data_IF_277290746297
#
_entry.id   IF_277290746297
#
_cell.length_a   1.000
_cell.length_b   1.000
_cell.length_c   1.000
_cell.angle_alpha   90.00
_cell.angle_beta   90.00
_cell.angle_gamma   90.00
#
_symmetry.space_group_name_H-M   'P 1'
#
loop_
_entity.id
_entity.type
_entity.pdbx_description
1 polymer ?
#
# COMPACT_ATOMS: atom_id res chain seq x y z
N UNK A 1 1.47 -0.78 -26.43
CA UNK A 1 0.93 -1.90 -25.64
C UNK A 1 -0.11 -0.45 -24.46
N UNK A 2 -1.35 -0.49 -25.14
CA UNK A 2 -2.50 0.15 -24.51
C UNK A 2 -2.65 0.04 -23.05
N UNK A 3 -2.20 0.58 -21.92
CA UNK A 3 -2.48 0.21 -20.52
C UNK A 3 -2.94 1.21 -19.34
N UNK A 4 -4.48 0.99 -19.33
CA UNK A 4 -5.50 1.88 -18.69
C UNK A 4 -4.97 1.51 -16.89
N UNK A 5 -4.78 2.50 -16.64
CA UNK A 5 -4.11 2.85 -15.00
C UNK A 5 -5.54 3.16 -14.30
N UNK A 6 -6.01 2.77 -13.14
CA UNK A 6 -6.92 2.93 -12.02
C UNK A 6 -6.19 3.27 -10.98
N UNK A 7 -6.97 4.94 -10.37
CA UNK A 7 -5.81 5.58 -9.18
C UNK A 7 -4.59 5.78 -9.34
N UNK A 8 -4.19 6.46 -10.63
CA UNK A 8 -2.28 6.74 -11.15
C UNK A 8 -2.48 7.69 -9.63
N UNK A 9 -3.07 8.76 -9.07
CA UNK A 9 -2.94 10.00 -7.99
C UNK A 9 -2.47 9.10 -7.09
N UNK A 10 -2.75 7.72 -6.38
CA UNK A 10 -2.45 7.21 -5.33
C UNK A 10 -0.75 7.36 -4.90
N UNK A 11 -0.70 6.95 -3.65
CA UNK A 11 0.60 6.81 -3.41
C UNK A 11 1.41 6.00 -3.91
N UNK A 12 1.08 4.54 -4.41
CA UNK A 12 1.70 3.69 -5.43
C UNK A 12 1.47 4.10 -7.21
N UNK A 13 0.03 4.07 -7.14
CA UNK A 13 -0.27 4.64 -8.61
C UNK A 13 0.33 5.61 -9.35
N UNK A 14 1.13 6.90 -9.16
CA UNK A 14 2.27 7.57 -9.18
C UNK A 14 3.70 6.87 -9.94
N UNK A 15 4.10 5.89 -9.35
CA UNK A 15 5.16 5.42 -9.29
C UNK A 15 5.19 4.21 -10.95
N UNK A 16 3.97 3.86 -10.08
CA UNK A 16 3.23 2.88 -11.32
C UNK A 16 2.98 3.16 -13.13
N UNK A 17 2.62 4.44 -12.89
CA UNK A 17 2.06 5.72 -13.90
C UNK A 17 4.28 6.01 -14.40
N UNK A 18 4.90 6.44 -13.75
CA UNK A 18 6.13 6.81 -13.82
C UNK A 18 7.04 5.50 -14.65
N UNK A 19 6.52 4.37 -14.05
CA UNK A 19 7.64 3.32 -14.21
C UNK A 19 6.87 2.50 -15.86
N UNK A 20 5.39 2.74 -16.25
CA UNK A 20 4.63 2.46 -17.67
C UNK A 20 5.21 3.57 -18.41
N UNK A 21 5.36 4.67 -18.13
CA UNK A 21 5.34 5.82 -19.11
C UNK A 21 7.35 5.83 -19.32
N UNK A 22 8.00 5.21 -18.57
CA UNK A 22 9.27 4.94 -18.72
C UNK A 22 9.55 3.42 -19.60
N UNK A 23 8.70 3.36 -20.26
CA UNK A 23 8.53 2.29 -21.58
C UNK A 23 7.82 2.54 -22.30
N UNK A 24 8.97 2.99 -23.68
CA UNK A 24 8.13 3.73 -25.11
C UNK A 24 7.22 3.24 -25.80
N UNK A 25 7.37 1.76 -25.79
CA UNK A 25 5.64 0.44 -26.11
C UNK A 25 4.59 0.82 -25.25
N UNK A 26 4.62 1.69 -24.14
CA UNK A 26 3.16 1.98 -23.94
C UNK A 26 3.15 3.08 -23.84
N UNK A 27 1.29 2.69 -24.36
CA UNK A 27 0.47 4.11 -24.25
C UNK A 27 -0.70 4.16 -23.19
N UNK A 28 -0.17 4.83 -22.04
CA UNK A 28 -1.10 5.15 -20.78
C UNK A 28 -2.49 5.57 -21.00
N UNK A 29 -3.40 5.20 -20.18
CA UNK A 29 -4.45 6.46 -20.02
C UNK A 29 -4.11 6.25 -18.45
N UNK A 30 -4.95 7.30 -17.71
CA UNK A 30 -5.30 7.18 -16.30
C UNK A 30 -6.25 7.61 -15.80
N UNK A 31 -7.04 6.71 -14.88
CA UNK A 31 -8.53 6.89 -14.95
C UNK A 31 -8.71 7.10 -13.26
N UNK A 32 -9.18 8.30 -13.13
CA UNK A 32 -9.46 8.74 -11.40
C UNK A 32 -10.25 9.83 -10.86
N UNK A 33 -10.08 10.23 -9.76
CA UNK A 33 -11.38 11.34 -9.67
C UNK A 33 -10.87 13.14 -9.33
N UNK A 34 -9.69 12.92 -9.63
CA UNK A 34 -8.76 13.95 -9.71
C UNK A 34 -8.59 14.60 -10.82
N UNK A 35 -8.01 16.27 -10.83
CA UNK A 35 -8.13 16.77 -11.79
C UNK A 35 -7.06 16.02 -12.80
N UNK A 36 -6.09 15.60 -12.49
CA UNK A 36 -4.88 14.99 -12.98
C UNK A 36 -5.27 13.79 -13.33
N UNK A 37 -6.18 13.11 -13.68
CA UNK A 37 -6.88 12.00 -14.55
C UNK A 37 -6.92 12.03 -15.59
N UNK A 38 -6.85 11.51 -16.62
CA UNK A 38 -7.26 11.71 -18.19
C UNK A 38 -8.14 11.80 -18.46
N UNK A 39 -9.19 10.63 -17.65
CA UNK A 39 -10.55 10.20 -17.68
C UNK A 39 -11.17 10.74 -16.18
N UNK A 40 -12.37 11.35 -15.97
CA UNK A 40 -12.83 11.12 -14.72
C UNK A 40 -13.48 10.10 -14.87
N UNK A 41 -13.41 9.46 -13.60
CA UNK A 41 -14.48 8.34 -13.28
C UNK A 41 -14.27 7.97 -11.62
N UNK A 42 -15.59 7.47 -10.70
CA UNK A 42 -15.82 7.15 -9.36
C UNK A 42 -15.81 5.56 -10.04
N UNK A 43 -14.88 4.62 -9.67
CA UNK A 43 -15.38 3.26 -9.20
C UNK A 43 -16.35 2.72 -8.66
N UNK A 44 -16.17 3.41 -7.04
CA UNK A 44 -17.05 3.08 -6.27
C UNK A 44 -18.60 3.45 -6.06
N UNK A 45 -19.11 4.66 -7.69
CA UNK A 45 -19.70 5.28 -7.58
C UNK A 45 -20.69 5.43 -8.94
N UNK A 46 -19.58 5.26 -9.97
CA UNK A 46 -19.94 4.98 -11.36
C UNK A 46 -20.37 3.50 -11.57
N UNK A 47 -21.17 3.58 -12.77
CA UNK A 47 -22.00 2.62 -13.83
C UNK A 47 -21.15 2.05 -14.12
N UNK A 48 -21.52 0.44 -13.77
CA UNK A 48 -20.22 -0.36 -15.18
C UNK A 48 -20.56 -0.62 -16.42
N UNK A 49 -21.86 0.20 -16.46
CA UNK A 49 -21.92 0.24 -18.24
C UNK A 49 -21.52 1.55 -18.37
N UNK A 50 -20.77 2.55 -17.86
CA UNK A 50 -20.14 3.46 -18.49
C UNK A 50 -18.79 2.96 -18.14
N UNK A 51 -17.75 2.52 -17.60
CA UNK A 51 -16.93 1.84 -18.08
C UNK A 51 -16.86 1.00 -18.92
N UNK A 52 -17.61 0.07 -19.19
CA UNK A 52 -17.57 -0.96 -20.57
C UNK A 52 -17.39 0.06 -21.32
N UNK A 53 -18.35 1.41 -21.74
CA UNK A 53 -18.38 1.69 -23.12
C UNK A 53 -17.00 2.35 -23.22
N UNK A 54 -16.41 2.99 -22.07
CA UNK A 54 -14.59 3.61 -21.78
C UNK A 54 -13.89 2.60 -22.55
N UNK A 55 -14.15 0.84 -21.98
CA UNK A 55 -13.17 0.05 -22.09
C UNK A 55 -13.26 -0.21 -23.87
N UNK A 56 -14.21 -0.15 -24.04
CA UNK A 56 -14.65 -0.59 -25.72
C UNK A 56 -14.15 0.69 -26.84
N UNK A 57 -13.84 1.73 -26.22
CA UNK A 57 -13.64 2.83 -27.11
C UNK A 57 -11.74 3.15 -26.99
N UNK A 58 -11.18 2.43 -25.71
CA UNK A 58 -10.00 2.88 -25.50
C UNK A 58 -9.50 1.24 -26.24
N UNK A 59 -10.08 0.07 -26.07
CA UNK A 59 -9.51 -1.38 -26.32
C UNK A 59 -7.92 -1.18 -25.42
N UNK A 60 -7.96 -1.58 -23.96
CA UNK A 60 -6.88 -1.49 -23.93
C UNK A 60 -6.42 -3.34 -23.58
N UNK A 61 -4.85 -3.14 -23.21
CA UNK A 61 -4.27 -4.67 -23.69
C UNK A 61 -3.95 -5.15 -22.03
N UNK A 62 -4.11 -4.25 -21.23
CA UNK A 62 -3.78 -4.32 -19.91
C UNK A 62 -4.73 -3.00 -19.01
N UNK A 63 -5.21 -3.60 -18.10
CA UNK A 63 -6.22 -2.62 -16.95
C UNK A 63 -5.05 -3.18 -15.72
N UNK A 64 -4.50 -1.49 -14.77
CA UNK A 64 -3.80 -1.98 -13.74
C UNK A 64 -4.51 -1.53 -12.84
N UNK A 65 -4.86 -1.89 -11.69
CA UNK A 65 -5.87 -1.10 -10.33
C UNK A 65 -5.26 -1.20 -9.73
N UNK A 66 -4.83 0.15 -9.18
CA UNK A 66 -3.88 0.57 -7.84
C UNK A 66 -4.86 1.02 -6.78
N UNK A 67 -6.21 1.52 -7.33
CA UNK A 67 -7.09 2.06 -6.81
C UNK A 67 -7.45 1.91 -5.52
N UNK A 68 -7.99 2.55 -4.40
CA UNK A 68 -8.51 1.69 -3.08
C UNK A 68 -8.39 3.08 -2.19
N UNK A 69 -8.90 2.83 -0.98
CA UNK A 69 -8.93 3.17 0.55
C UNK A 69 -8.17 2.29 1.25
N UNK A 70 -7.09 2.84 2.28
CA UNK A 70 -6.83 2.59 2.97
C UNK A 70 -6.89 2.91 4.23
N UNK A 71 -7.70 4.06 4.56
CA UNK A 71 -8.33 4.56 5.91
C UNK A 71 -10.07 4.87 5.40
N UNK A 72 -10.41 4.58 6.68
CA UNK A 72 -12.10 5.14 6.68
C UNK A 72 -12.94 3.58 7.78
N UNK A 73 -14.56 4.35 7.75
CA UNK A 73 -14.98 2.95 8.45
C UNK A 73 -15.27 1.49 7.20
N UNK A 74 -15.58 0.80 8.08
CA UNK A 74 -16.12 -0.39 6.67
C UNK A 74 -17.09 -0.56 6.28
N UNK A 75 -17.84 0.01 5.86
CA UNK A 75 -18.60 0.56 4.99
C UNK A 75 -18.27 1.29 3.66
N UNK A 76 -16.87 2.55 4.40
CA UNK A 76 -16.56 3.19 3.17
C UNK A 76 -15.00 2.30 2.52
N UNK A 77 -14.41 1.40 3.23
CA UNK A 77 -13.42 0.71 2.92
C UNK A 77 -13.85 -0.52 1.93
N UNK A 78 -15.37 -0.91 2.75
CA UNK A 78 -15.80 -1.67 1.65
C UNK A 78 -16.55 -1.77 0.45
N UNK A 79 -16.86 0.22 0.02
CA UNK A 79 -16.86 1.07 -1.18
C UNK A 79 -16.04 1.16 -1.94
N UNK A 80 -14.85 1.37 -1.59
CA UNK A 80 -13.60 1.86 -2.13
C UNK A 80 -12.92 0.50 -2.93
N UNK A 81 -12.42 -0.33 -2.10
CA UNK A 81 -12.11 -1.75 -1.93
C UNK A 81 -12.50 -2.41 -2.62
N UNK A 82 -13.86 -2.95 -2.41
CA UNK A 82 -14.81 -4.39 -2.80
C UNK A 82 -15.61 -3.69 -4.12
N UNK A 83 -16.48 -3.05 -4.00
CA UNK A 83 -17.38 -2.42 -5.13
C UNK A 83 -16.69 -1.81 -5.92
N UNK A 84 -15.61 -1.09 -5.52
CA UNK A 84 -15.08 -0.61 -7.10
C UNK A 84 -14.09 -1.68 -7.63
N UNK A 85 -13.96 -2.62 -7.28
CA UNK A 85 -13.24 -3.91 -7.62
C UNK A 85 -14.27 -4.58 -8.83
N UNK A 86 -15.46 -5.03 -7.90
CA UNK A 86 -16.37 -5.27 -8.74
C UNK A 86 -17.12 -4.29 -9.82
N UNK A 87 -17.59 -3.37 -9.67
CA UNK A 87 -17.64 -2.43 -10.85
C UNK A 87 -16.35 -2.71 -11.85
N UNK A 88 -15.06 -3.10 -11.93
CA UNK A 88 -13.77 -3.20 -12.88
C UNK A 88 -14.42 -4.65 -13.40
N UNK A 89 -14.31 -5.35 -12.48
CA UNK A 89 -14.43 -6.83 -13.16
C UNK A 89 -15.83 -6.90 -14.42
N UNK A 90 -17.04 -6.65 -13.75
CA UNK A 90 -18.41 -6.77 -14.70
C UNK A 90 -17.70 -5.18 -15.85
N UNK A 91 -17.75 -4.32 -15.59
CA UNK A 91 -17.36 -4.01 -16.61
C UNK A 91 -16.24 -4.63 -18.09
N UNK A 92 -15.08 -5.05 -17.36
CA UNK A 92 -14.56 -5.68 -18.36
C UNK A 92 -14.71 -7.14 -18.73
N UNK A 93 -15.31 -7.56 -17.96
CA UNK A 93 -16.49 -9.19 -18.46
C UNK A 93 -17.73 -8.34 -19.57
N UNK A 94 -18.33 -7.36 -19.37
CA UNK A 94 -19.41 -6.99 -20.33
C UNK A 94 -18.79 -5.99 -22.00
N UNK A 95 -17.58 -5.71 -21.43
CA UNK A 95 -16.89 -5.23 -22.81
C UNK A 95 -16.25 -6.25 -23.87
N UNK A 96 -15.81 -6.00 -24.81
CA UNK A 96 -15.66 -6.73 -26.56
C UNK A 96 -13.95 -7.16 -26.02
N UNK A 97 -13.38 -5.90 -24.68
CA UNK A 97 -11.99 -6.07 -24.80
C UNK A 97 -11.32 -7.24 -24.29
N UNK A 98 -10.11 -8.03 -24.62
CA UNK A 98 -9.34 -9.02 -23.77
C UNK A 98 -8.62 -8.21 -22.94
N UNK A 99 -8.56 -7.57 -22.17
CA UNK A 99 -7.65 -7.00 -21.25
C UNK A 99 -7.53 -7.33 -19.96
N UNK A 100 -5.88 -7.71 -20.04
CA UNK A 100 -5.24 -8.37 -18.99
C UNK A 100 -5.60 -7.76 -17.68
N UNK A 101 -5.83 -7.64 -16.26
CA UNK A 101 -5.88 -7.26 -15.07
C UNK A 101 -4.98 -7.42 -13.84
N UNK A 102 -4.84 -6.39 -13.74
CA UNK A 102 -3.47 -6.51 -12.60
C UNK A 102 -3.68 -5.70 -11.70
N UNK A 103 -4.48 -6.43 -10.75
CA UNK A 103 -5.06 -5.86 -9.50
C UNK A 103 -4.10 -5.95 -8.25
N UNK A 104 -3.65 -4.66 -7.95
CA UNK A 104 -3.01 -4.27 -6.74
C UNK A 104 -3.82 -5.25 -5.67
N UNK A 105 -3.42 -5.84 -4.40
CA UNK A 105 -3.44 -6.51 -3.04
C UNK A 105 -2.81 -5.97 -2.07
N UNK A 106 -2.62 -6.65 -0.83
CA UNK A 106 -2.60 -6.24 0.27
C UNK A 106 -2.04 -7.41 0.95
N UNK A 107 -1.18 -7.45 2.02
CA UNK A 107 -0.53 -8.56 3.05
C UNK A 107 -1.60 -8.31 4.03
N UNK A 108 -2.33 -7.85 4.28
CA UNK A 108 -3.25 -7.52 5.04
C UNK A 108 -4.31 -8.28 5.04
N UNK A 109 -4.63 -9.01 3.99
CA UNK A 109 -5.74 -9.98 3.75
C UNK A 109 -4.98 -11.12 4.43
N UNK A 110 -4.38 -11.62 4.64
CA UNK A 110 -3.43 -12.60 5.19
C UNK A 110 -3.88 -12.44 6.87
N UNK A 111 -3.75 -11.28 7.70
CA UNK A 111 -4.02 -11.39 8.70
C UNK A 111 -2.55 -11.87 9.73
N UNK A 112 -2.50 -11.75 10.63
CA UNK A 112 -1.84 -12.39 11.49
C UNK A 112 -0.83 -13.51 11.03
N UNK A 113 0.46 -13.06 10.84
CA UNK A 113 0.85 -14.66 10.67
C UNK A 113 2.16 -15.17 12.02
N UNK A 114 2.38 -16.21 11.85
CA UNK A 114 3.00 -16.89 13.09
C UNK A 114 4.51 -16.24 12.78
N UNK A 115 5.42 -15.54 13.86
CA UNK A 115 6.47 -15.14 13.93
C UNK A 115 7.87 -16.25 13.78
N UNK A 116 8.98 -15.47 12.77
CA UNK A 116 9.73 -15.92 11.92
C UNK A 116 9.15 -16.76 10.65
N UNK A 117 7.69 -17.04 10.64
CA UNK A 117 7.54 -17.54 9.11
C UNK A 117 7.33 -16.83 7.94
N UNK A 118 7.79 -16.99 6.86
CA UNK A 118 7.39 -16.24 5.96
C UNK A 118 5.56 -17.06 5.08
N UNK A 119 5.03 -16.03 4.61
CA UNK A 119 3.79 -15.98 3.95
C UNK A 119 3.55 -16.94 2.82
N UNK A 120 3.08 -18.06 2.82
CA UNK A 120 3.34 -18.42 0.79
C UNK A 120 1.76 -17.45 0.62
N UNK A 121 1.53 -17.39 -1.05
CA UNK A 121 0.42 -17.59 -1.51
C UNK A 121 -1.11 -18.10 -1.33
N UNK A 122 -0.57 -19.98 -0.91
CA UNK A 122 -1.48 -20.40 -0.31
C UNK A 122 -1.87 -20.86 0.95
N UNK A 123 -1.29 -19.42 1.87
CA UNK A 123 -1.26 -19.18 3.06
C UNK A 123 -3.12 -19.26 3.39
N UNK A 124 -3.68 -19.27 4.53
CA UNK A 124 -5.24 -19.38 4.43
C UNK A 124 -5.21 -17.63 5.13
N UNK A 125 -6.14 -16.77 4.46
CA UNK A 125 -6.44 -15.67 4.67
C UNK A 125 -7.29 -15.62 5.82
N UNK A 126 -6.67 -14.82 6.81
CA UNK A 126 -7.25 -14.65 8.30
C UNK A 126 -7.37 -12.91 8.21
N UNK A 127 -8.09 -12.07 7.37
CA UNK A 127 -7.65 -10.79 8.13
C UNK A 127 -8.81 -9.86 9.53
N UNK A 128 -7.47 -9.52 9.89
CA UNK A 128 -7.85 -9.12 11.42
C UNK A 128 -8.88 -7.83 11.67
N UNK A 129 -9.26 -6.84 10.62
CA UNK A 129 -9.71 -5.43 10.53
C UNK A 129 -10.48 -5.82 8.95
N UNK A 130 -11.31 -3.86 8.77
CA UNK A 130 -12.20 -4.14 8.18
C UNK A 130 -11.28 -4.16 6.58
N UNK A 131 -10.40 -3.24 7.23
CA UNK A 131 -9.90 -2.83 5.64
C UNK A 131 -9.14 -4.49 4.87
N UNK A 132 -8.38 -4.98 5.66
CA UNK A 132 -8.05 -6.98 5.10
C UNK A 132 -9.18 -7.08 4.83
N UNK A 133 -10.47 -7.25 5.39
CA UNK A 133 -11.93 -8.02 4.81
C UNK A 133 -12.02 -7.54 3.43
N UNK A 134 -11.95 -6.37 3.51
CA UNK A 134 -12.60 -5.35 2.11
C UNK A 134 -11.22 -5.82 0.89
N UNK A 135 -10.05 -5.53 1.17
CA UNK A 135 -9.16 -6.02 0.06
C UNK A 135 -8.97 -7.80 0.10
N UNK A 136 -9.63 -8.55 0.70
CA UNK A 136 -9.84 -9.92 0.54
C UNK A 136 -11.22 -10.35 -0.21
N UNK A 137 -12.31 -9.60 -0.02
CA UNK A 137 -12.99 -9.60 -0.97
C UNK A 137 -12.78 -9.14 -1.90
N UNK A 138 -12.30 -8.33 -2.19
CA UNK A 138 -11.80 -7.66 -3.75
C UNK A 138 -10.94 -8.90 -4.59
N UNK A 139 -9.95 -9.36 -4.15
CA UNK A 139 -9.10 -10.51 -4.36
C UNK A 139 -10.17 -11.97 -5.06
N UNK A 140 -10.78 -11.93 -3.82
CA UNK A 140 -12.06 -13.21 -4.26
C UNK A 140 -12.75 -12.64 -6.06
N UNK A 141 -13.13 -11.33 -5.54
CA UNK A 141 -14.06 -11.01 -6.73
C UNK A 141 -13.01 -11.34 -8.11
N UNK A 142 -11.91 -10.81 -8.02
CA UNK A 142 -11.07 -11.06 -9.30
C UNK A 142 -10.93 -12.30 -9.78
N UNK A 143 -10.54 -13.02 -8.27
CA UNK A 143 -10.07 -14.62 -8.97
C UNK A 143 -11.20 -15.24 -9.41
N UNK A 144 -12.23 -15.00 -9.18
CA UNK A 144 -13.68 -15.48 -9.35
C UNK A 144 -14.13 -15.06 -10.87
N UNK A 145 -13.88 -13.93 -11.06
CA UNK A 145 -14.26 -12.84 -12.15
C UNK A 145 -14.08 -14.19 -13.87
N UNK A 146 -13.65 -14.44 -13.60
CA UNK A 146 -13.21 -15.29 -15.27
C UNK A 146 -12.22 -14.93 -15.84
N UNK A 147 -11.68 -13.52 -15.89
CA UNK A 147 -10.99 -12.78 -16.52
C UNK A 147 -9.15 -13.19 -16.37
N UNK A 148 -8.67 -13.15 -17.66
CA UNK A 148 -7.31 -12.77 -17.49
C UNK A 148 -6.25 -11.99 -16.66
N UNK A 149 -6.29 -12.18 -15.45
CA UNK A 149 -6.17 -11.59 -13.87
C UNK A 149 -4.85 -12.15 -13.26
N UNK A 150 -4.32 -11.53 -12.32
CA UNK A 150 -3.11 -11.33 -11.32
C UNK A 150 -3.39 -10.62 -10.21
N UNK A 151 -3.69 -10.86 -8.96
CA UNK A 151 -3.75 -10.60 -7.79
C UNK A 151 -1.89 -10.13 -7.31
N UNK A 152 -1.51 -8.82 -6.67
CA UNK A 152 -0.11 -8.46 -6.21
C UNK A 152 -0.46 -8.23 -5.16
N UNK A 153 -0.17 -9.10 -3.89
CA UNK A 153 -0.38 -8.95 -2.24
C UNK A 153 0.60 -8.23 -1.73
N UNK A 154 0.53 -6.31 -1.73
CA UNK A 154 1.55 -6.05 -1.47
C UNK A 154 2.38 -5.95 0.15
N UNK A 155 3.12 -6.46 0.40
CA UNK A 155 3.63 -6.14 1.56
C UNK A 155 4.14 -4.62 1.72
N UNK A 156 4.69 -4.32 3.34
CA UNK A 156 4.11 -2.75 3.59
C UNK A 156 4.86 -1.90 2.80
N UNK A 157 4.66 -1.44 1.47
CA UNK A 157 5.14 -0.22 0.81
C UNK A 157 5.68 0.89 1.46
N UNK A 158 6.92 1.52 0.98
CA UNK A 158 7.46 2.71 1.67
C UNK A 158 8.51 3.11 0.49
N UNK A 159 8.92 4.44 0.81
CA UNK A 159 9.82 4.73 -0.34
C UNK A 159 9.09 6.20 -0.28
N UNK A 160 9.56 7.04 -1.36
CA UNK A 160 8.96 8.70 -1.38
C UNK A 160 7.58 9.08 -1.69
N UNK A 161 7.39 10.08 -0.40
CA UNK A 161 5.50 10.24 -0.84
C UNK A 161 4.78 8.77 0.18
N UNK A 162 5.39 8.12 0.79
CA UNK A 162 5.18 7.33 2.14
C UNK A 162 3.94 8.68 2.53
N UNK A 163 2.85 8.13 2.61
CA UNK A 163 1.52 9.07 3.68
C UNK A 163 2.43 9.36 5.01
N UNK A 164 2.11 10.15 5.56
CA UNK A 164 2.34 10.89 6.62
C UNK A 164 1.36 10.26 8.11
N UNK A 165 0.26 9.09 7.86
CA UNK A 165 -0.19 8.72 8.63
C UNK A 165 0.39 6.98 8.71
N UNK A 166 0.97 6.80 7.72
CA UNK A 166 2.07 5.32 7.92
C UNK A 166 2.59 5.13 9.19
N UNK A 167 3.31 4.23 9.58
CA UNK A 167 4.17 4.28 10.93
C UNK A 167 5.45 4.80 10.39
N UNK A 168 6.29 4.77 9.37
CA UNK A 168 7.45 5.25 9.29
C UNK A 168 7.17 6.90 8.77
N UNK A 169 6.08 7.50 8.25
CA UNK A 169 5.33 8.25 7.92
C UNK A 169 5.31 9.32 9.17
N UNK A 170 4.87 8.72 9.74
CA UNK A 170 4.40 9.58 11.28
C UNK A 170 5.48 9.52 12.28
N UNK A 171 6.07 8.24 12.13
CA UNK A 171 8.06 8.73 12.46
C UNK A 171 8.98 9.60 12.37
N UNK A 172 8.70 10.08 10.95
CA UNK A 172 9.70 10.65 9.84
C UNK A 172 9.16 12.18 10.23
N UNK A 173 7.49 12.70 10.64
CA UNK A 173 6.85 13.88 11.42
C UNK A 173 7.09 14.03 12.53
N UNK A 174 7.75 12.74 13.01
CA UNK A 174 8.15 13.06 14.74
C UNK A 174 9.01 13.52 14.80
N UNK A 175 9.98 13.04 14.60
CA UNK A 175 11.77 13.35 14.06
C UNK A 175 11.76 14.46 13.61
N UNK A 176 10.93 15.24 12.83
CA UNK A 176 10.79 16.20 12.40
C UNK A 176 10.61 17.50 12.90
N UNK A 177 9.70 17.32 14.07
CA UNK A 177 8.80 18.05 14.70
C UNK A 177 10.08 18.28 15.74
N UNK A 178 10.58 17.57 16.32
CA UNK A 178 11.23 17.21 17.11
C UNK A 178 12.67 17.61 17.29
N UNK A 179 13.09 17.65 16.10
CA UNK A 179 14.22 18.59 15.46
C UNK A 179 14.37 20.18 15.46
N UNK A 180 13.16 20.42 14.86
CA UNK A 180 12.52 21.97 14.94
C UNK A 180 12.22 22.48 16.52
N UNK A 181 11.47 21.57 17.57
CA UNK A 181 11.72 22.13 18.51
C UNK A 181 12.83 21.94 19.64
N UNK A 182 13.47 21.23 19.15
CA UNK A 182 15.11 21.07 19.90
C UNK A 182 14.76 20.07 21.05
N UNK A 183 13.90 19.09 20.77
CA UNK A 183 13.38 17.87 21.55
C UNK A 183 14.39 16.73 21.68
N UNK A 184 15.16 16.48 22.18
CA UNK A 184 16.08 15.25 22.54
C UNK A 184 15.39 13.89 23.10
N UNK A 185 14.26 13.60 22.76
CA UNK A 185 13.55 12.62 23.62
C UNK A 185 12.36 12.00 22.55
N UNK A 186 12.22 11.25 21.90
CA UNK A 186 11.16 10.70 20.79
C UNK A 186 10.54 9.53 21.92
N UNK A 187 8.95 9.46 22.56
CA UNK A 187 8.46 8.66 23.39
C UNK A 187 7.72 7.84 22.38
N UNK A 188 7.77 6.72 21.58
CA UNK A 188 7.09 5.93 20.04
C UNK A 188 7.06 4.57 21.39
N UNK A 189 5.60 4.00 20.84
CA UNK A 189 5.02 2.82 21.05
C UNK A 189 4.58 2.17 19.25
N UNK A 190 4.52 0.77 19.97
CA UNK A 190 4.36 -0.56 18.83
C UNK A 190 5.78 -0.80 18.09
N UNK A 191 6.82 -0.43 18.52
CA UNK A 191 8.38 -0.89 17.99
C UNK A 191 8.36 -1.68 17.94
N UNK A 192 7.74 -2.78 18.51
CA UNK A 192 8.12 -4.57 19.32
C UNK A 192 7.41 -5.27 16.99
N UNK A 193 6.68 -4.04 16.70
CA UNK A 193 6.12 -4.64 15.16
C UNK A 193 7.18 -5.35 14.53
N UNK A 194 6.99 -6.14 13.48
CA UNK A 194 8.01 -6.40 12.40
C UNK A 194 7.40 -6.44 11.08
N UNK A 195 8.06 -5.93 10.23
CA UNK A 195 6.87 -5.95 8.68
C UNK A 195 8.12 -6.15 7.74
N UNK A 196 7.74 -6.50 6.41
CA UNK A 196 8.16 -6.63 5.19
C UNK A 196 8.07 -5.52 4.46
N UNK A 197 9.26 -4.65 4.79
CA UNK A 197 9.16 -3.22 4.13
C UNK A 197 9.67 -3.68 2.66
N UNK A 198 8.98 -3.07 1.66
CA UNK A 198 9.51 -3.25 0.31
C UNK A 198 9.28 -1.90 -0.64
N UNK A 199 10.02 -1.53 -1.30
CA UNK A 199 10.01 0.22 -1.69
C UNK A 199 9.19 -0.08 -2.98
N UNK A 200 8.18 1.36 -3.00
CA UNK A 200 7.04 1.40 -3.58
C UNK A 200 7.23 1.30 -5.38
N UNK A 201 9.19 1.91 -5.67
CA UNK A 201 9.42 1.76 -7.05
C UNK A 201 9.41 0.61 -7.37
N UNK A 202 10.14 -0.21 -6.24
CA UNK A 202 10.21 -1.80 -6.66
C UNK A 202 8.54 -2.49 -6.76
N UNK A 203 7.79 -2.16 -6.14
CA UNK A 203 6.53 -2.52 -6.49
C UNK A 203 5.80 -2.61 -7.82
N UNK A 204 6.31 -1.00 -8.09
CA UNK A 204 6.11 -0.50 -9.58
C UNK A 204 6.28 -1.53 -10.33
N UNK A 205 8.15 -1.70 -10.49
CA UNK A 205 8.94 -2.90 -11.07
C UNK A 205 7.73 -4.07 -11.29
N UNK A 206 7.31 -4.17 -10.07
CA UNK A 206 6.62 -5.68 -10.32
C UNK A 206 4.91 -5.51 -10.62
N UNK A 207 4.70 -4.47 -10.77
CA UNK A 207 3.33 -4.39 -11.53
C UNK A 207 3.56 -3.94 -13.06
N UNK A 208 4.68 -3.49 -13.40
CA UNK A 208 5.14 -3.63 -15.02
C UNK A 208 5.63 -4.94 -15.56
N UNK A 209 6.23 -5.42 -14.90
CA UNK A 209 6.75 -7.29 -15.11
C UNK A 209 5.21 -8.03 -14.89
N UNK A 210 4.07 -7.88 -14.06
CA UNK A 210 3.22 -8.73 -13.86
C UNK A 210 1.90 -8.05 -15.20
N UNK A 211 1.89 -6.81 -15.85
CA UNK A 211 1.44 -6.17 -17.12
C UNK A 211 1.98 -7.52 -18.17
N UNK A 212 2.85 -7.35 -18.21
CA UNK A 212 3.77 -8.53 -19.33
C UNK A 212 3.58 -9.78 -19.07
N UNK A 213 3.53 -10.43 -18.46
CA UNK A 213 3.55 -11.56 -17.69
C UNK A 213 2.38 -12.82 -18.32
N UNK A 214 2.25 -13.97 -18.12
CA UNK A 214 0.98 -14.66 -18.41
C UNK A 214 0.82 -15.33 -17.08
N UNK A 215 1.19 -14.37 -15.87
CA UNK A 215 1.25 -15.25 -14.42
C UNK A 215 -0.51 -14.66 -13.79
N UNK A 216 -1.29 -15.81 -13.43
CA UNK A 216 -2.30 -15.79 -12.77
C UNK A 216 -2.68 -16.03 -11.40
N UNK A 217 -3.46 -16.05 -11.11
CA UNK A 217 -4.02 -15.73 -9.29
C UNK A 217 -3.34 -15.15 -8.10
N UNK A 218 -2.46 -15.38 -7.32
CA UNK A 218 -1.90 -14.35 -6.51
C UNK A 218 -0.52 -14.60 -6.85
N UNK A 219 0.42 -13.24 -6.25
CA UNK A 219 1.42 -13.30 -6.39
C UNK A 219 2.21 -12.16 -4.77
N UNK A 220 3.03 -12.82 -4.23
CA UNK A 220 3.50 -11.80 -3.15
C UNK A 220 4.62 -10.77 -3.34
N UNK A 221 4.17 -9.35 -2.92
CA UNK A 221 5.50 -8.68 -3.47
C UNK A 221 5.62 -7.76 -1.93
N UNK A 222 7.19 -8.35 -2.09
CA UNK A 222 7.87 -8.32 -0.81
C UNK A 222 9.53 -8.48 -0.95
N UNK A 223 10.11 -8.14 0.63
CA UNK A 223 11.64 -8.23 0.58
C UNK A 223 11.86 -9.86 0.26
N UNK A 224 11.02 -9.93 1.30
CA UNK A 224 11.40 -11.54 2.00
C UNK A 224 11.96 -11.38 3.31
N UNK A 225 12.01 -10.47 4.12
CA UNK A 225 12.40 -10.05 5.25
C UNK A 225 11.88 -8.84 6.00
N UNK A 226 11.48 -9.72 7.12
CA UNK A 226 11.18 -9.05 8.30
C UNK A 226 11.74 -7.77 9.33
N UNK A 227 11.44 -6.83 9.18
CA UNK A 227 12.22 -5.93 10.12
C UNK A 227 11.72 -5.36 10.64
N UNK A 228 12.25 -5.10 12.27
CA UNK A 228 11.51 -4.56 13.63
C UNK A 228 11.43 -3.23 13.31
N UNK A 229 10.29 -2.67 13.60
CA UNK A 229 9.73 -0.90 13.98
C UNK A 229 11.09 -0.23 14.36
N UNK A 230 11.36 -0.90 15.58
CA UNK A 230 12.44 -0.11 16.37
C UNK A 230 13.75 0.17 15.47
N UNK A 231 13.74 -1.04 14.86
CA UNK A 231 15.21 -1.07 13.69
C UNK A 231 15.10 -0.24 12.80
N UNK A 232 14.38 0.17 12.13
CA UNK A 232 13.41 0.87 10.72
C UNK A 232 13.70 2.39 11.66
N UNK A 233 13.49 2.42 13.05
CA UNK A 233 13.18 3.86 13.90
C UNK A 233 14.90 4.61 13.87
N UNK A 234 15.67 3.94 14.42
CA UNK A 234 17.10 3.77 14.57
C UNK A 234 17.75 3.86 12.85
N UNK A 235 17.12 3.29 12.03
CA UNK A 235 17.96 3.76 10.79
C UNK A 235 17.57 5.41 10.22
N UNK A 236 16.24 5.19 10.53
CA UNK A 236 15.47 6.88 10.10
C UNK A 236 16.02 7.84 11.27
N UNK A 237 16.37 7.69 12.05
CA UNK A 237 17.04 8.26 13.32
C UNK A 237 18.43 9.26 12.57
N UNK A 238 19.16 7.82 12.47
CA UNK A 238 20.59 8.36 11.67
C UNK A 238 20.65 9.02 10.53
N UNK A 239 19.99 8.65 9.45
CA UNK A 239 19.81 9.48 7.98
C UNK A 239 18.87 10.92 8.16
N UNK A 240 18.07 10.78 9.45
CA UNK A 240 17.99 12.24 9.73
C UNK A 240 18.97 12.88 10.26
N UNK A 241 19.55 12.92 10.98
CA UNK A 241 20.92 13.31 11.67
C UNK A 241 20.13 13.71 13.28
N UNK A 242 19.41 12.83 13.74
CA UNK A 242 18.60 12.99 14.69
C UNK A 242 19.74 12.29 15.81
N UNK A 243 19.75 13.67 17.01
CA UNK A 243 21.05 12.72 17.88
C UNK A 243 20.14 12.57 19.58
N UNK A 244 18.89 12.80 19.63
CA UNK A 244 17.83 12.40 21.06
C UNK A 244 17.83 10.85 21.03
N UNK A 245 17.27 10.66 22.27
CA UNK A 245 17.11 9.18 22.56
C UNK A 245 15.51 8.98 22.14
N UNK A 246 15.52 7.59 21.38
CA UNK A 246 13.70 6.74 21.10
C UNK A 246 13.81 6.20 22.27
N UNK A 247 12.99 6.38 22.71
CA UNK A 247 12.23 5.72 23.97
C UNK A 247 10.70 4.99 23.52
N UNK A 248 10.80 3.44 23.78
CA UNK A 248 9.56 3.06 23.43
C UNK A 248 9.05 2.52 25.01
N UNK A 249 7.55 3.01 24.28
CA UNK A 249 6.33 2.83 25.56
C UNK A 249 5.57 1.40 25.69
N UNK A 250 5.86 0.80 26.83
CA UNK A 250 5.52 -0.79 27.21
C UNK A 250 4.37 -0.66 26.82
N UNK A 251 3.31 0.07 26.57
CA UNK A 251 1.74 0.12 26.79
C UNK A 251 1.09 1.31 25.92
N UNK A 252 0.03 0.78 24.94
CA UNK A 252 -0.64 1.82 24.24
C UNK A 252 -1.41 2.93 25.64
N UNK A 253 -1.64 4.57 25.89
CA UNK A 253 -2.09 4.74 26.60
C UNK A 253 -3.45 4.60 26.89
N UNK A 254 -4.18 4.72 27.89
CA UNK A 254 -5.45 4.58 27.84
C UNK A 254 -6.43 5.17 26.80
N UNK A 255 -7.33 4.61 25.92
CA UNK A 255 -8.07 5.59 24.99
C UNK A 255 -9.03 6.48 26.07
N UNK A 256 -8.49 7.53 25.43
CA UNK A 256 -9.27 9.15 25.95
C UNK A 256 -10.63 9.26 25.91
N UNK A 257 -11.56 9.01 26.48
CA UNK A 257 -13.14 9.50 26.28
C UNK A 257 -13.35 10.38 24.94
N UNK A 258 -13.69 9.62 23.78
CA UNK A 258 -14.70 11.02 23.26
C UNK A 258 -14.87 11.64 22.98
N UNK A 259 -13.77 13.39 23.31
CA UNK A 259 -14.72 14.45 23.86
C UNK A 259 -13.63 15.09 24.89
N UNK A 260 -12.74 14.33 25.13
CA UNK A 260 -12.13 15.02 26.52
C UNK A 260 -11.02 16.07 25.95
N UNK A 261 -10.97 17.14 26.38
CA UNK A 261 -10.10 18.46 25.97
C UNK A 261 -8.50 18.05 26.02
N UNK A 262 -7.87 17.92 25.24
CA UNK A 262 -6.44 18.30 25.22
C UNK A 262 -5.73 18.83 25.70
N UNK A 263 -5.03 18.81 26.54
CA UNK A 263 -4.24 19.94 28.13
C UNK A 263 -2.91 20.09 26.94
N UNK A 264 -2.47 21.81 27.24
CA UNK A 264 -1.69 22.02 26.25
C UNK A 264 -0.12 21.85 26.60
N UNK A 265 0.40 20.81 27.79
CA UNK A 265 1.20 20.41 28.67
C UNK A 265 1.91 19.27 28.38
N UNK A 266 0.87 17.94 27.63
CA UNK A 266 1.66 16.53 27.48
C UNK A 266 2.70 16.55 26.12
N UNK A 267 4.16 15.81 26.57
CA UNK A 267 4.86 15.71 25.90
C UNK A 267 4.37 14.88 24.60
N UNK A 268 4.51 15.04 23.29
CA UNK A 268 4.13 14.44 22.26
C UNK A 268 4.41 13.11 22.24
N UNK A 269 3.27 12.27 22.90
CA UNK A 269 3.50 10.68 22.53
C UNK A 269 2.54 9.76 21.23
N UNK A 270 3.50 10.17 20.53
CA UNK A 270 3.77 9.26 19.37
C UNK A 270 3.01 8.02 19.44
N UNK A 271 1.56 7.11 19.09
CA UNK A 271 1.05 5.68 18.94
C UNK A 271 1.58 5.29 17.21
N UNK A 272 2.85 4.78 17.34
CA UNK A 272 3.05 4.21 16.05
C UNK A 272 1.45 3.27 15.58
N UNK A 273 1.01 2.56 16.61
CA UNK A 273 0.03 1.55 16.92
C UNK A 273 -1.26 1.80 17.10
N UNK A 274 -1.83 2.99 17.42
CA UNK A 274 -3.17 3.06 18.47
C UNK A 274 -3.86 4.25 17.59
N UNK A 275 -3.59 4.72 16.33
CA UNK A 275 -4.58 5.53 15.22
C UNK A 275 -4.84 4.24 14.70
N UNK A 276 -6.49 4.71 13.62
CA UNK A 276 -6.05 3.85 12.14
C UNK A 276 -4.94 3.74 11.64
N UNK A 277 -4.06 2.85 11.55
CA UNK A 277 -3.10 2.84 11.04
C UNK A 277 -3.36 2.86 9.90
N UNK A 278 -2.86 3.10 8.34
CA UNK A 278 -2.82 2.79 7.28
C UNK A 278 -2.58 0.78 6.96
N UNK A 279 -1.89 0.21 8.24
CA UNK A 279 -1.70 -1.35 8.66
C UNK A 279 -2.76 -1.30 9.66
N UNK A 280 -4.20 -1.36 9.17
CA UNK A 280 -5.36 -1.59 10.10
C UNK A 280 -4.90 -2.85 11.21
N UNK A 281 -5.38 -2.51 12.25
CA UNK A 281 -5.29 -3.35 13.66
C UNK A 281 -5.50 -5.42 12.74
N UNK A 282 -4.90 -5.98 13.27
CA UNK A 282 -5.22 -7.13 12.16
C UNK A 282 -4.22 -7.80 11.71
N UNK A 283 -2.97 -7.12 11.56
CA UNK A 283 -2.08 -7.50 10.65
C UNK A 283 -1.07 -8.34 11.73
N UNK A 284 -1.23 -8.35 13.23
CA UNK A 284 -0.30 -9.55 14.02
C UNK A 284 1.03 -8.41 14.39
N UNK A 285 2.01 -8.65 15.00
CA UNK A 285 3.21 -8.59 15.38
C UNK A 285 4.27 -8.75 13.77
N UNK A 286 3.86 -9.95 13.08
CA UNK A 286 4.93 -9.96 12.08
C UNK A 286 3.51 -10.35 11.12
N UNK A 287 4.68 -9.97 9.89
CA UNK A 287 4.56 -10.12 8.49
C UNK A 287 5.91 -9.92 7.28
N UNK A 288 5.80 -10.80 6.73
CA UNK A 288 6.78 -11.33 5.40
C UNK A 288 6.64 -12.22 4.58
N UNK A 289 6.96 -11.64 3.78
CA UNK A 289 6.60 -12.69 2.51
C UNK A 289 7.40 -13.77 1.90
N UNK A 290 6.96 -14.85 1.36
CA UNK A 290 7.61 -15.81 0.42
C UNK A 290 7.71 -15.27 -0.81
N UNK A 291 8.65 -14.57 -1.33
CA UNK A 291 8.99 -14.14 -2.92
C UNK A 291 9.49 -14.95 -3.64
N UNK A 292 9.24 -16.17 -3.60
CA UNK A 292 9.50 -17.76 -4.70
C UNK A 292 8.26 -17.48 -5.99
N UNK A 293 6.92 -16.60 -5.71
CA UNK A 293 6.46 -16.99 -6.88
C UNK A 293 6.32 -15.73 -7.71
N UNK A 294 6.87 -14.50 -6.98
CA UNK A 294 7.51 -12.90 -7.40
C UNK A 294 8.55 -13.32 -8.75
N UNK A 295 9.56 -14.19 -8.22
CA UNK A 295 10.54 -14.24 -8.69
C UNK A 295 10.29 -15.48 -9.93
N UNK A 296 9.82 -16.51 -9.68
CA UNK A 296 9.77 -17.44 -10.47
C UNK A 296 8.31 -17.45 -12.08
N UNK A 297 7.60 -15.98 -11.21
CA UNK A 297 6.31 -16.10 -12.51
C UNK A 297 6.92 -14.46 -13.31
N UNK A 298 7.53 -13.86 -12.64
CA UNK A 298 7.55 -12.49 -12.92
C UNK A 298 9.18 -12.64 -13.39
N UNK A 299 9.89 -13.03 -12.81
CA UNK A 299 11.36 -12.71 -12.94
C UNK A 299 11.92 -11.56 -12.56
N UNK A 300 10.81 -11.31 -11.18
CA UNK A 300 10.92 -9.99 -10.23
C UNK A 300 11.79 -9.90 -8.95
N UNK A 301 12.50 -9.38 -8.52
CA UNK A 301 13.06 -9.57 -6.92
C UNK A 301 13.38 -7.65 -6.68
N UNK A 302 12.97 -7.02 -5.67
CA UNK A 302 13.35 -5.82 -4.79
C UNK A 302 14.66 -5.80 -5.26
N UNK A 303 15.35 -4.38 -5.00
CA UNK A 303 16.52 -3.89 -5.70
C UNK A 303 16.96 -2.56 -4.68
N UNK A 304 15.53 -2.28 -4.36
CA UNK A 304 16.00 -1.07 -3.27
C UNK A 304 16.29 -1.30 -1.92
N UNK A 305 16.93 -0.63 -0.72
CA UNK A 305 17.34 -1.07 0.15
C UNK A 305 16.12 -0.56 1.15
N UNK A 306 16.20 -0.85 2.33
CA UNK A 306 15.15 -0.06 3.51
C UNK A 306 15.89 1.26 3.68
N UNK A 307 17.25 1.25 3.80
CA UNK A 307 17.70 2.62 4.54
C UNK A 307 17.77 3.53 3.15
N UNK A 308 17.69 3.72 2.06
CA UNK A 308 17.31 4.16 1.16
C UNK A 308 16.27 4.86 1.16
N UNK A 309 15.32 3.71 1.16
CA UNK A 309 13.62 4.09 1.24
C UNK A 309 13.28 4.89 2.52
N UNK A 310 14.13 5.03 3.37
CA UNK A 310 14.27 5.96 4.64
C UNK A 310 14.71 7.37 4.24
N UNK A 311 15.73 7.06 3.75
CA UNK A 311 16.61 8.35 3.27
C UNK A 311 15.45 8.95 2.41
N UNK A 312 15.24 8.72 1.70
CA UNK A 312 13.69 9.63 0.71
C UNK A 312 12.43 9.76 1.43
N UNK A 313 12.06 8.72 2.73
CA UNK A 313 11.36 9.31 3.36
C UNK A 313 11.26 10.60 4.13
N UNK A 314 12.66 10.85 4.89
CA UNK A 314 13.19 11.61 5.20
C UNK A 314 13.46 13.13 4.60
N UNK A 315 13.51 13.27 3.66
CA UNK A 315 13.89 14.00 2.74
C UNK A 315 12.54 14.81 2.54
N UNK A 316 11.44 13.88 2.35
CA UNK A 316 10.62 14.16 1.92
C UNK A 316 9.73 15.39 2.96
N UNK A 317 9.96 14.70 4.22
CA UNK A 317 9.84 14.99 5.80
C UNK A 317 9.93 16.26 5.91
N UNK A 318 11.46 16.21 5.55
CA UNK A 318 12.01 17.73 6.08
C UNK A 318 11.73 18.86 5.18
N UNK A 319 11.40 18.82 3.61
CA UNK A 319 11.13 19.69 3.11
C UNK A 319 10.09 20.24 3.41
N UNK A 320 8.92 19.56 4.03
CA UNK A 320 7.34 20.21 4.19
C UNK A 320 7.91 21.32 5.51
N UNK A 321 8.01 22.58 5.28
CA UNK A 321 8.27 23.43 5.83
C UNK A 321 6.64 24.26 6.47
#
# INVERSE_FOLDING_TARGET
MRVLLLGANGFLGRFVADRLLADPAVHLTALGRGDDADVRFDLAGGSPGALTRFLDAVHPGVVVNCAGATRGGARELTRHNTVAVATVCEAMRRSGCTARLVQVGCASEYGPSQPGSSTAEDAIPRPGGPYGVSKLAATELVLNSGLDAVVLRVFSPVGPGTPAGSPLGRLAEAMRRAMQSGDNELKLSGLGVQRDFVDVRDVARAVHAASLSAAQGIVNIGTGRAVRLRDAASVLARVAGYSGALHELDAPPPRLPIGAPRSSTESVVEHLSATPSPYPDGCGAWQQADVRTARDRLGWRPRINLEESLADIWMEAACRI
#
